data_IF_411370585924
#
_entry.id   IF_411370585924
#
_cell.length_a   1.000
_cell.length_b   1.000
_cell.length_c   1.000
_cell.angle_alpha   90.00
_cell.angle_beta   90.00
_cell.angle_gamma   90.00
#
_symmetry.space_group_name_H-M   'P 1'
#
loop_
_entity.id
_entity.type
_entity.pdbx_description
1 polymer ?
#
# COMPACT_ATOMS: atom_id res chain seq x y z
N UNK A 1 12.30 -29.17 23.79
CA UNK A 1 12.81 -29.34 22.34
C UNK A 1 11.82 -29.50 21.66
N UNK A 2 10.78 -29.17 21.06
CA UNK A 2 9.34 -28.40 20.71
C UNK A 2 9.00 -27.68 19.82
N UNK A 3 9.74 -26.80 20.58
CA UNK A 3 9.65 -25.12 20.31
C UNK A 3 11.08 -24.68 18.52
N UNK A 4 11.42 -25.93 18.07
CA UNK A 4 12.51 -25.70 17.61
C UNK A 4 12.15 -25.90 16.00
N UNK A 5 10.65 -27.12 15.75
CA UNK A 5 10.33 -27.87 14.71
C UNK A 5 9.77 -26.61 13.49
N UNK A 6 9.06 -25.55 13.96
CA UNK A 6 7.88 -24.62 12.71
C UNK A 6 8.97 -23.69 12.62
N UNK A 7 9.96 -23.08 13.22
CA UNK A 7 10.83 -22.57 12.13
C UNK A 7 12.17 -23.14 11.04
N UNK A 8 12.35 -24.47 11.77
CA UNK A 8 13.05 -25.64 10.57
C UNK A 8 11.72 -25.65 9.13
N UNK A 9 10.56 -26.14 9.69
CA UNK A 9 10.44 -26.27 8.11
C UNK A 9 9.80 -25.26 7.08
N UNK A 10 9.49 -23.81 8.12
CA UNK A 10 9.56 -22.55 7.59
C UNK A 10 10.77 -22.37 6.66
N UNK A 11 11.70 -22.77 7.35
CA UNK A 11 13.20 -21.97 6.54
C UNK A 11 13.23 -23.58 5.17
N UNK A 12 13.07 -24.44 5.96
CA UNK A 12 12.82 -25.32 4.81
C UNK A 12 11.90 -25.15 3.27
N UNK A 13 10.83 -25.11 3.70
CA UNK A 13 9.89 -24.40 2.67
C UNK A 13 10.07 -23.45 1.91
N UNK A 14 10.29 -22.30 2.11
CA UNK A 14 10.97 -21.20 1.92
C UNK A 14 12.25 -21.23 0.81
N UNK A 15 13.13 -22.44 1.70
CA UNK A 15 14.71 -22.25 0.58
C UNK A 15 13.82 -23.23 -0.73
N UNK A 16 12.99 -24.56 -0.88
CA UNK A 16 12.72 -25.31 -1.52
C UNK A 16 11.89 -24.68 -2.66
N UNK A 17 11.00 -23.39 -2.33
CA UNK A 17 10.41 -22.53 -3.03
C UNK A 17 11.23 -21.62 -4.11
N UNK A 18 12.32 -21.02 -3.27
CA UNK A 18 13.12 -20.03 -3.44
C UNK A 18 14.12 -20.79 -4.96
N UNK A 19 14.77 -22.00 -4.61
CA UNK A 19 15.36 -23.04 -5.48
C UNK A 19 13.93 -23.27 -6.69
N UNK A 20 12.77 -23.71 -6.68
CA UNK A 20 12.06 -23.59 -7.76
C UNK A 20 11.72 -22.63 -8.64
N UNK A 21 12.33 -21.02 -8.08
CA UNK A 21 12.40 -20.38 -9.09
C UNK A 21 13.99 -20.20 -9.63
N UNK A 22 14.83 -20.75 -8.87
CA UNK A 22 16.61 -20.24 -9.35
C UNK A 22 16.79 -22.04 -10.67
N UNK A 23 16.59 -22.90 -9.96
CA UNK A 23 16.70 -24.16 -11.14
C UNK A 23 15.83 -24.67 -12.06
N UNK A 24 15.78 -25.29 -13.30
CA UNK A 24 15.07 -25.33 -14.00
C UNK A 24 14.31 -27.02 -14.03
N UNK A 25 14.18 -27.54 -12.48
CA UNK A 25 14.26 -29.16 -12.82
C UNK A 25 12.75 -29.15 -12.38
N UNK A 26 11.96 -30.30 -13.26
CA UNK A 26 10.38 -30.32 -12.72
C UNK A 26 10.22 -30.36 -11.42
N UNK A 27 10.86 -31.57 -10.80
CA UNK A 27 10.59 -31.56 -9.48
C UNK A 27 10.68 -30.61 -8.52
N UNK A 28 11.40 -29.34 -8.39
CA UNK A 28 11.28 -28.57 -7.62
C UNK A 28 9.93 -27.38 -8.26
N UNK A 29 10.10 -27.40 -9.75
CA UNK A 29 9.19 -26.48 -9.97
C UNK A 29 7.00 -26.94 -9.35
N UNK A 30 7.30 -27.76 -9.73
CA UNK A 30 6.25 -29.01 -8.72
C UNK A 30 6.15 -28.74 -7.41
N UNK A 31 6.70 -28.66 -6.76
CA UNK A 31 7.23 -28.74 -5.06
C UNK A 31 6.75 -27.08 -5.00
N UNK A 32 7.47 -25.89 -5.69
CA UNK A 32 7.14 -24.90 -5.39
C UNK A 32 5.73 -24.38 -5.65
N UNK A 33 4.95 -24.74 -6.98
CA UNK A 33 3.74 -24.85 -7.06
C UNK A 33 2.98 -25.29 -5.92
N UNK A 34 2.66 -26.79 -5.69
CA UNK A 34 2.56 -26.86 -4.45
C UNK A 34 2.13 -25.98 -3.03
N UNK A 35 3.27 -25.79 -2.79
CA UNK A 35 3.91 -24.92 -1.85
C UNK A 35 2.75 -24.04 -1.96
N UNK A 36 3.10 -22.89 -3.12
CA UNK A 36 2.62 -21.54 -3.31
C UNK A 36 1.17 -21.98 -3.35
N UNK A 37 0.42 -22.88 -3.70
CA UNK A 37 -1.08 -23.14 -3.52
C UNK A 37 -1.43 -22.96 -2.63
N UNK A 38 -0.75 -24.14 -1.44
CA UNK A 38 -1.20 -24.38 -0.04
C UNK A 38 -1.04 -22.55 0.62
N UNK A 39 0.03 -22.10 0.35
CA UNK A 39 0.00 -20.86 0.91
C UNK A 39 -1.19 -19.78 0.83
N UNK A 40 -1.55 -20.04 -0.85
CA UNK A 40 -2.77 -19.29 -1.07
C UNK A 40 -4.11 -19.78 -0.63
N UNK A 41 -3.93 -20.72 -0.05
CA UNK A 41 -4.96 -21.53 0.41
C UNK A 41 -5.53 -20.44 2.02
N UNK A 42 -4.10 -21.04 2.68
CA UNK A 42 -3.61 -19.98 3.71
C UNK A 42 -4.10 -18.68 3.92
N UNK A 43 -3.66 -18.10 3.19
CA UNK A 43 -3.36 -16.78 3.22
C UNK A 43 -5.45 -15.86 2.95
N UNK A 44 -6.07 -17.05 2.22
CA UNK A 44 -7.09 -17.03 2.11
C UNK A 44 -8.22 -16.94 3.80
N UNK A 45 -7.65 -17.95 4.07
CA UNK A 45 -8.71 -18.32 5.65
C UNK A 45 -7.58 -17.12 5.97
N UNK A 46 -6.35 -16.53 6.39
CA UNK A 46 -5.55 -15.94 7.24
C UNK A 46 -6.66 -14.35 7.50
N UNK A 47 -7.47 -14.41 5.97
CA UNK A 47 -8.00 -13.20 5.99
C UNK A 47 -9.33 -13.23 6.08
N UNK A 48 -9.50 -14.28 6.07
CA UNK A 48 -11.23 -14.30 6.60
C UNK A 48 -10.99 -14.33 8.50
N UNK A 49 -9.53 -14.51 8.65
CA UNK A 49 -9.63 -14.47 10.29
C UNK A 49 -9.63 -13.42 10.41
N UNK A 50 -8.64 -12.51 9.53
CA UNK A 50 -8.20 -11.12 9.95
C UNK A 50 -9.74 -9.88 10.35
N UNK A 51 -10.93 -10.46 8.94
CA UNK A 51 -11.56 -9.84 9.42
C UNK A 51 -12.63 -9.85 10.02
N UNK A 52 -12.72 -11.37 10.80
CA UNK A 52 -12.93 -11.69 11.86
C UNK A 52 -12.44 -11.15 13.08
N UNK A 53 -11.46 -10.97 12.77
CA UNK A 53 -11.17 -10.83 14.76
C UNK A 53 -11.05 -9.13 14.36
N UNK A 54 -11.04 -8.28 13.23
CA UNK A 54 -11.23 -7.04 13.08
C UNK A 54 -12.94 -6.96 13.79
N UNK A 55 -14.17 -7.76 12.97
CA UNK A 55 -15.14 -7.37 13.56
C UNK A 55 -15.12 -8.41 14.98
N UNK A 56 -14.65 -9.07 15.67
CA UNK A 56 -15.05 -9.11 16.89
C UNK A 56 -14.51 -8.02 17.84
N UNK A 57 -13.21 -7.35 17.24
CA UNK A 57 -12.79 -6.37 18.41
C UNK A 57 -14.11 -5.10 18.43
N UNK A 58 -14.36 -4.80 17.01
CA UNK A 58 -14.87 -3.37 17.07
C UNK A 58 -16.50 -3.88 17.56
N UNK A 59 -16.91 -5.37 17.77
CA UNK A 59 -18.00 -5.27 17.79
C UNK A 59 -18.06 -5.40 19.96
N UNK A 60 -16.86 -6.09 20.06
CA UNK A 60 -17.04 -5.67 21.58
C UNK A 60 -16.46 -4.53 22.30
N UNK A 61 -16.14 -3.46 21.61
CA UNK A 61 -16.18 -1.95 21.37
C UNK A 61 -17.33 -1.65 21.47
N UNK A 62 -17.93 -1.51 20.80
CA UNK A 62 -19.56 -1.82 20.88
C UNK A 62 -20.24 -1.91 21.98
N UNK A 63 -20.14 -3.10 22.06
CA UNK A 63 -21.44 -3.73 23.00
C UNK A 63 -20.72 -3.84 24.67
N UNK A 64 -19.48 -2.63 24.83
CA UNK A 64 -19.32 -2.45 26.30
C UNK A 64 -19.27 -1.07 26.52
N UNK A 65 -19.81 -0.08 25.15
CA UNK A 65 -20.22 1.34 24.97
C UNK A 65 -18.94 1.82 25.55
N UNK A 66 -17.49 1.51 24.71
CA UNK A 66 -16.13 2.36 25.06
C UNK A 66 -16.16 3.54 24.09
N UNK A 67 -15.08 4.31 24.40
CA UNK A 67 -14.82 5.74 23.79
C UNK A 67 -14.92 5.66 22.61
N UNK A 68 -15.40 6.15 21.27
CA UNK A 68 -15.56 5.68 19.76
C UNK A 68 -16.02 4.71 19.40
N UNK A 69 -17.21 4.09 20.17
CA UNK A 69 -17.92 3.04 20.00
C UNK A 69 -19.06 3.96 18.38
N UNK A 70 -19.48 4.92 18.72
CA UNK A 70 -20.10 4.93 17.08
C UNK A 70 -19.21 4.83 16.09
N UNK A 71 -17.85 5.17 15.83
CA UNK A 71 -17.09 4.76 15.15
C UNK A 71 -16.93 3.30 14.48
N UNK A 72 -17.42 2.62 15.29
CA UNK A 72 -17.07 1.19 15.18
C UNK A 72 -18.22 0.45 14.72
N UNK A 73 -19.68 1.04 15.25
CA UNK A 73 -20.82 0.64 14.58
C UNK A 73 -20.77 0.97 13.24
N UNK A 74 -20.37 2.07 13.05
CA UNK A 74 -20.27 2.19 11.59
C UNK A 74 -19.07 1.88 10.60
N UNK A 75 -18.44 1.27 11.14
CA UNK A 75 -16.80 0.34 10.57
C UNK A 75 -17.92 -1.05 10.02
N UNK A 76 -18.40 -1.46 11.18
CA UNK A 76 -19.58 -3.03 11.44
C UNK A 76 -20.45 -2.88 9.95
N UNK A 77 -21.24 -1.90 10.18
CA UNK A 77 -22.42 -1.68 9.42
C UNK A 77 -21.92 -1.40 7.77
N UNK A 78 -20.14 -0.96 7.26
CA UNK A 78 -20.13 -0.37 6.39
C UNK A 78 -19.08 -1.95 5.95
N UNK A 79 -18.71 -2.68 6.48
CA UNK A 79 -18.28 -4.59 6.56
C UNK A 79 -19.28 -4.94 6.27
N UNK A 80 -20.07 -5.27 6.33
CA UNK A 80 -22.29 -6.42 6.64
C UNK A 80 -22.41 -5.37 5.21
N UNK A 81 -21.97 -4.48 5.12
CA UNK A 81 -22.91 -4.08 3.54
C UNK A 81 -22.00 -4.06 2.26
N UNK A 82 -20.68 -4.12 2.42
CA UNK A 82 -19.82 -4.63 1.51
C UNK A 82 -19.77 -5.81 1.20
N UNK A 83 -19.45 -6.72 2.39
CA UNK A 83 -19.59 -7.87 2.06
C UNK A 83 -20.88 -8.80 1.34
N UNK A 84 -22.02 -8.20 1.60
CA UNK A 84 -23.60 -8.21 1.59
C UNK A 84 -23.62 -7.89 -0.07
N UNK A 85 -23.08 -6.68 -0.47
CA UNK A 85 -23.07 -6.23 -2.16
C UNK A 85 -22.21 -6.69 -2.50
N UNK A 86 -21.22 -6.83 -2.37
CA UNK A 86 -20.17 -7.33 -3.30
C UNK A 86 -20.59 -9.18 -3.44
N UNK A 87 -20.66 -9.92 -2.46
CA UNK A 87 -21.10 -10.92 -2.60
C UNK A 87 -21.90 -11.92 -3.02
N UNK A 88 -22.96 -10.82 -3.29
CA UNK A 88 -24.56 -11.12 -4.40
C UNK A 88 -24.04 -10.41 -5.42
N UNK A 89 -23.73 -9.34 -6.33
CA UNK A 89 -23.62 -8.95 -6.92
C UNK A 89 -22.45 -9.37 -7.95
N UNK A 90 -21.56 -9.89 -7.15
CA UNK A 90 -20.13 -9.65 -7.56
C UNK A 90 -19.03 -8.37 -7.86
N UNK A 91 -17.54 -8.49 -7.91
CA UNK A 91 -16.89 -7.23 -7.70
C UNK A 91 -16.93 -6.54 -8.46
N UNK A 92 -17.63 -7.11 -9.67
CA UNK A 92 -17.92 -6.18 -11.19
C UNK A 92 -19.62 -5.44 -11.10
N UNK A 93 -20.03 -6.07 -10.97
CA UNK A 93 -22.03 -5.69 -10.42
C UNK A 93 -21.78 -4.41 -10.00
N UNK A 94 -23.02 -3.58 -10.57
CA UNK A 94 -23.24 -1.92 -10.74
C UNK A 94 -23.66 -1.40 -9.09
N UNK A 95 -24.09 -2.40 -8.37
CA UNK A 95 -23.74 -2.04 -7.06
C UNK A 95 -22.75 -1.68 -6.42
N UNK A 96 -21.81 -2.80 -6.65
CA UNK A 96 -20.35 -2.99 -6.36
C UNK A 96 -18.97 -1.80 -6.44
N UNK A 97 -19.45 -1.77 -7.88
CA UNK A 97 -18.82 -0.09 -8.52
C UNK A 97 -19.75 0.60 -8.08
N UNK A 98 -21.14 1.29 -7.36
CA UNK A 98 -21.47 2.43 -6.83
C UNK A 98 -20.98 2.29 -5.75
N UNK A 99 -20.99 1.56 -4.90
CA UNK A 99 -20.02 1.41 -3.66
C UNK A 99 -18.49 1.89 -4.24
N UNK A 100 -17.52 1.30 -4.49
CA UNK A 100 -15.99 1.81 -5.27
C UNK A 100 -16.46 3.47 -5.71
N UNK A 101 -16.76 3.83 -6.48
CA UNK A 101 -17.11 5.01 -7.10
C UNK A 101 -17.47 6.04 -5.91
N UNK A 102 -18.63 5.96 -5.14
CA UNK A 102 -19.24 6.75 -4.36
C UNK A 102 -18.99 6.89 -3.11
N UNK A 103 -18.38 5.77 -2.41
CA UNK A 103 -17.65 5.39 -0.83
C UNK A 103 -16.14 5.39 -1.21
N UNK A 104 -15.42 4.69 -1.78
CA UNK A 104 -14.25 4.09 -1.78
C UNK A 104 -13.19 5.31 -2.63
N UNK A 105 -13.56 5.57 -3.73
CA UNK A 105 -13.14 6.87 -4.59
C UNK A 105 -12.89 8.48 -3.47
N UNK A 106 -14.39 8.87 -3.07
CA UNK A 106 -14.26 9.97 -2.66
C UNK A 106 -13.09 10.23 -0.85
N UNK A 107 -13.49 8.60 -0.39
CA UNK A 107 -12.33 8.48 0.72
C UNK A 107 -10.91 8.80 0.44
N UNK A 108 -10.63 8.15 -0.53
CA UNK A 108 -9.36 8.44 -1.10
C UNK A 108 -8.36 9.29 -1.54
N UNK A 109 -9.69 10.50 -2.29
CA UNK A 109 -9.09 11.53 -2.73
C UNK A 109 -9.48 12.32 -1.58
N UNK A 110 -10.06 12.36 -0.27
CA UNK A 110 -9.89 13.03 0.78
C UNK A 110 -8.87 13.05 1.36
N UNK A 111 -8.64 11.85 1.88
CA UNK A 111 -7.01 11.36 2.25
C UNK A 111 -5.64 11.78 1.03
N UNK A 112 -5.79 12.22 0.01
CA UNK A 112 -4.79 12.85 -0.62
C UNK A 112 -4.89 14.46 -0.45
N UNK A 113 -6.65 14.79 -0.17
CA UNK A 113 -6.31 16.66 0.33
C UNK A 113 -5.97 16.46 1.00
N UNK A 114 -5.95 15.82 2.32
CA UNK A 114 -5.07 16.35 3.61
C UNK A 114 -3.99 16.23 3.66
N UNK A 115 -2.81 14.96 2.87
CA UNK A 115 -1.66 15.00 2.28
C UNK A 115 -1.30 16.26 1.28
N UNK A 116 -1.91 16.78 0.74
CA UNK A 116 -1.91 18.41 -0.18
C UNK A 116 -1.52 19.51 0.53
N UNK A 117 -2.57 19.12 1.47
CA UNK A 117 -2.60 20.30 2.92
C UNK A 117 -1.73 20.63 3.89
N UNK A 118 -1.30 19.20 4.22
CA UNK A 118 -0.23 18.76 5.27
C UNK A 118 1.13 19.44 4.10
N UNK A 119 1.38 18.83 3.52
CA UNK A 119 2.22 18.94 2.21
C UNK A 119 2.59 20.23 2.01
N UNK A 120 2.07 20.91 1.59
CA UNK A 120 1.80 22.96 1.24
C UNK A 120 2.00 23.51 2.72
N UNK A 121 1.35 23.02 3.49
CA UNK A 121 1.67 23.85 5.37
C UNK A 121 3.40 23.60 5.51
N UNK A 122 3.81 22.30 5.11
CA UNK A 122 5.15 22.09 5.50
C UNK A 122 6.02 22.92 4.42
N UNK A 123 5.54 22.36 3.29
CA UNK A 123 6.39 23.52 2.57
C UNK A 123 7.11 24.92 3.05
N UNK A 124 5.24 25.48 3.33
CA UNK A 124 5.52 27.00 3.19
C UNK A 124 6.25 27.41 4.76
N UNK A 125 5.98 26.07 5.67
CA UNK A 125 7.03 26.20 7.14
C UNK A 125 8.59 26.53 6.71
N UNK A 126 9.16 25.60 5.77
CA UNK A 126 10.50 24.81 5.80
C UNK A 126 10.69 26.49 4.73
N UNK A 127 10.30 27.19 4.21
CA UNK A 127 10.62 28.57 3.59
C UNK A 127 10.76 29.26 4.79
N UNK A 128 10.41 29.52 5.52
CA UNK A 128 10.06 30.49 7.21
C UNK A 128 11.57 30.21 7.22
N UNK A 129 11.97 28.90 7.54
CA UNK A 129 13.35 28.53 8.33
C UNK A 129 14.23 28.53 7.67
N UNK A 130 15.63 28.51 8.37
CA UNK A 130 16.76 28.86 7.76
C UNK A 130 16.79 28.17 5.77
N UNK A 131 17.21 29.00 5.11
CA UNK A 131 16.81 28.40 3.86
C UNK A 131 18.69 27.34 3.36
N UNK A 132 18.26 26.30 3.77
CA UNK A 132 18.98 25.25 3.63
C UNK A 132 19.13 24.86 1.93
N UNK A 133 20.13 24.37 1.32
CA UNK A 133 20.47 23.61 -0.08
C UNK A 133 18.74 22.97 -0.53
N UNK A 134 18.33 21.80 0.34
CA UNK A 134 17.01 21.24 0.01
C UNK A 134 16.11 22.05 -0.06
N UNK A 135 15.91 22.73 0.52
CA UNK A 135 14.91 24.02 0.97
C UNK A 135 14.99 25.01 -0.81
N UNK A 136 16.06 25.15 -0.99
CA UNK A 136 16.19 26.08 -1.99
C UNK A 136 16.06 25.17 -3.57
N UNK A 137 16.16 23.71 -3.45
CA UNK A 137 16.15 22.86 -4.49
C UNK A 137 14.46 22.84 -4.46
N UNK A 138 13.58 22.60 -3.46
CA UNK A 138 12.18 22.30 -3.66
C UNK A 138 11.48 23.75 -3.92
N UNK A 139 11.59 24.62 -3.42
CA UNK A 139 11.15 25.85 -3.91
C UNK A 139 11.44 25.80 -5.32
N UNK A 140 12.27 25.88 -5.97
CA UNK A 140 12.67 25.83 -7.30
C UNK A 140 11.83 24.79 -8.33
N UNK A 141 12.21 23.72 -7.56
CA UNK A 141 10.95 22.68 -8.40
C UNK A 141 9.54 22.90 -7.91
N UNK A 142 9.06 23.58 -6.73
CA UNK A 142 7.79 23.85 -6.85
C UNK A 142 7.17 24.93 -7.31
N UNK A 143 7.98 26.03 -8.07
CA UNK A 143 7.82 27.11 -8.61
C UNK A 143 7.50 26.90 -10.17
N UNK A 144 8.55 25.72 -10.69
CA UNK A 144 8.36 25.29 -11.56
C UNK A 144 7.24 24.57 -12.37
N UNK A 145 6.65 23.68 -11.11
CA UNK A 145 5.82 22.89 -11.61
C UNK A 145 4.11 23.59 -11.34
N UNK A 146 4.43 24.84 -10.28
CA UNK A 146 3.29 25.85 -9.99
C UNK A 146 3.14 26.44 -11.74
N UNK A 147 3.89 26.92 -12.27
CA UNK A 147 3.90 27.62 -13.09
C UNK A 147 3.83 26.76 -14.40
N UNK A 148 4.53 25.54 -14.31
CA UNK A 148 3.67 25.18 -15.53
C UNK A 148 2.43 24.54 -15.37
N UNK A 149 1.65 24.11 -13.82
CA UNK A 149 0.28 23.84 -13.90
C UNK A 149 -0.55 24.98 -13.81
N UNK A 150 -0.22 26.25 -13.81
CA UNK A 150 -0.90 27.37 -14.18
C UNK A 150 -1.29 27.61 -15.74
N UNK A 151 -1.85 28.55 -16.05
CA UNK A 151 -2.37 28.45 -17.44
C UNK A 151 -1.96 29.97 -17.12
N UNK A 152 -0.95 30.61 -17.22
CA UNK A 152 -1.03 31.58 -17.41
C UNK A 152 -1.13 32.92 -18.68
N UNK A 153 -2.70 33.42 -18.23
CA UNK A 153 -2.95 34.37 -19.61
C UNK A 153 -3.45 33.69 -20.95
N UNK A 154 -3.50 32.50 -21.20
CA UNK A 154 -4.05 31.58 -22.32
C UNK A 154 -3.01 31.62 -23.21
N UNK A 155 -1.64 32.20 -22.84
CA UNK A 155 -0.55 31.81 -23.33
C UNK A 155 0.72 30.61 -23.33
N UNK A 156 0.24 29.85 -24.30
CA UNK A 156 1.27 28.84 -24.09
C UNK A 156 2.96 29.12 -24.26
N UNK A 157 3.19 29.03 -23.34
CA UNK A 157 4.81 29.06 -23.40
C UNK A 157 5.58 27.98 -24.30
N UNK A 158 5.98 28.01 -24.90
CA UNK A 158 6.83 27.03 -26.04
C UNK A 158 8.19 26.67 -24.92
N UNK A 159 8.16 25.13 -24.51
CA UNK A 159 9.01 24.30 -23.45
C UNK A 159 8.48 24.63 -22.06
N UNK A 160 7.67 25.51 -21.38
CA UNK A 160 6.86 25.09 -20.13
C UNK A 160 5.54 24.32 -20.18
N UNK A 161 4.85 24.70 -21.36
CA UNK A 161 3.96 24.12 -21.39
C UNK A 161 3.90 23.52 -22.79
N UNK A 162 3.56 21.97 -22.66
CA UNK A 162 3.43 21.20 -23.87
C UNK A 162 4.05 19.58 -23.38
N UNK A 163 4.28 18.39 -24.38
CA UNK A 163 4.51 17.23 -24.08
C UNK A 163 5.66 16.57 -23.47
N UNK A 164 6.78 18.09 -24.47
CA UNK A 164 8.00 18.15 -24.02
C UNK A 164 8.76 18.84 -22.87
N UNK A 165 7.49 19.52 -22.35
CA UNK A 165 7.63 20.70 -21.10
C UNK A 165 8.58 20.31 -20.02
N UNK A 166 8.96 21.27 -19.48
CA UNK A 166 9.70 21.18 -17.92
C UNK A 166 8.86 20.22 -16.97
N UNK A 167 7.84 20.51 -17.11
CA UNK A 167 6.56 20.46 -15.84
C UNK A 167 6.73 18.52 -16.39
N UNK A 168 6.51 18.16 -17.60
CA UNK A 168 6.16 17.23 -18.15
C UNK A 168 7.13 16.40 -17.98
N UNK A 169 8.52 16.65 -17.83
CA UNK A 169 9.34 15.91 -17.10
C UNK A 169 9.82 15.53 -16.11
N UNK A 170 9.23 16.70 -15.15
CA UNK A 170 9.30 16.37 -13.65
C UNK A 170 8.09 15.83 -13.26
N UNK A 171 7.25 15.73 -13.99
CA UNK A 171 6.11 14.86 -13.84
C UNK A 171 6.34 12.65 -13.85
N UNK A 172 7.25 13.31 -15.33
CA UNK A 172 6.99 11.79 -15.61
C UNK A 172 8.24 11.00 -15.22
N UNK A 173 9.08 11.76 -15.00
CA UNK A 173 10.77 11.18 -14.32
C UNK A 173 10.93 10.97 -13.27
N UNK A 174 11.47 12.27 -12.65
CA UNK A 174 11.67 12.67 -10.91
C UNK A 174 10.55 11.82 -10.38
N UNK A 175 9.12 12.45 -10.20
CA UNK A 175 8.19 12.32 -8.84
C UNK A 175 7.88 10.71 -9.70
N UNK A 176 7.70 10.12 -10.82
CA UNK A 176 7.44 8.34 -11.14
C UNK A 176 8.72 7.99 -10.49
N UNK A 177 9.89 8.19 -10.72
CA UNK A 177 10.75 7.26 -10.63
C UNK A 177 10.93 7.15 -8.76
N UNK A 178 10.61 8.45 -7.88
CA UNK A 178 10.06 8.79 -6.55
C UNK A 178 8.97 7.57 -6.09
N UNK A 179 7.94 7.78 -6.90
CA UNK A 179 7.01 6.67 -6.42
C UNK A 179 6.99 5.31 -7.07
N UNK A 180 8.15 5.08 -7.99
CA UNK A 180 8.49 3.85 -7.92
C UNK A 180 9.25 3.29 -7.01
N UNK A 181 10.10 4.07 -6.77
CA UNK A 181 11.53 3.84 -5.50
C UNK A 181 10.50 3.57 -4.36
N UNK A 182 9.29 4.09 -3.68
CA UNK A 182 8.70 3.62 -2.73
C UNK A 182 8.24 2.24 -2.86
N UNK A 183 7.05 2.15 -3.66
CA UNK A 183 7.10 0.67 -4.63
C UNK A 183 8.09 -0.28 -4.15
N UNK A 184 9.43 -0.02 -4.85
CA UNK A 184 10.51 -0.49 -4.69
C UNK A 184 11.35 -1.21 -3.54
N UNK A 185 11.15 -0.11 -2.88
CA UNK A 185 11.42 0.17 -1.18
C UNK A 185 10.21 -0.47 -0.03
N UNK A 186 8.88 -0.80 -0.65
CA UNK A 186 8.60 -1.82 0.35
C UNK A 186 9.06 -2.95 -0.10
N UNK A 187 8.59 -3.58 -1.58
CA UNK A 187 9.17 -4.31 -2.12
C UNK A 187 10.18 -5.14 -1.04
N UNK A 188 11.30 -4.28 -1.41
CA UNK A 188 13.05 -4.68 -0.71
C UNK A 188 12.80 -5.50 1.12
N UNK A 189 11.68 -4.43 1.41
CA UNK A 189 11.41 -4.19 2.82
C UNK A 189 10.67 -5.82 3.03
N UNK A 190 10.09 -6.04 2.32
CA UNK A 190 9.12 -7.58 2.85
C UNK A 190 10.06 -8.59 1.83
N UNK A 191 10.77 -8.73 1.04
CA UNK A 191 11.71 -9.41 0.64
C UNK A 191 13.30 -9.58 1.80
N UNK A 192 13.63 -8.26 2.51
CA UNK A 192 14.70 -8.51 3.61
C UNK A 192 14.22 -9.30 4.62
N UNK A 193 12.65 -9.01 5.31
CA UNK A 193 11.84 -9.86 6.22
C UNK A 193 11.78 -10.99 5.98
N UNK A 194 11.16 -11.49 4.76
CA UNK A 194 11.25 -12.79 4.49
C UNK A 194 12.50 -13.66 4.32
N UNK A 195 13.90 -13.00 3.88
CA UNK A 195 15.35 -13.22 4.11
C UNK A 195 15.40 -13.43 5.65
N UNK A 196 15.47 -12.29 6.37
CA UNK A 196 15.46 -12.77 7.47
C UNK A 196 15.30 -13.82 8.48
N UNK A 197 13.79 -14.32 8.02
CA UNK A 197 13.03 -15.43 8.37
C UNK A 197 13.57 -16.71 7.96
N UNK A 198 14.02 -16.55 6.64
CA UNK A 198 14.89 -17.90 5.77
C UNK A 198 16.12 -18.40 6.13
N UNK A 199 16.94 -16.69 6.56
CA UNK A 199 18.45 -17.00 7.48
C UNK A 199 18.19 -17.58 8.94
N UNK A 200 16.96 -17.89 9.78
CA UNK A 200 16.79 -17.98 11.66
C UNK A 200 16.89 -16.89 11.74
N UNK A 201 17.32 -16.01 11.09
CA UNK A 201 17.63 -14.47 12.96
C UNK A 201 16.22 -14.14 13.10
N UNK A 202 15.47 -14.12 12.30
CA UNK A 202 13.85 -14.05 13.15
C UNK A 202 13.21 -15.05 12.98
N UNK A 203 12.29 -15.56 14.48
CA UNK A 203 12.16 -16.64 14.88
C UNK A 203 10.41 -16.45 14.92
N UNK A 204 9.66 -16.09 14.42
CA UNK A 204 8.83 -15.84 14.89
C UNK A 204 7.22 -16.99 15.17
N UNK A 205 7.63 -17.74 15.23
CA UNK A 205 7.08 -18.94 16.12
C UNK A 205 7.69 -19.91 17.12
N UNK A 206 8.95 -19.13 17.59
CA UNK A 206 9.80 -19.37 19.08
C UNK A 206 9.71 -18.56 20.19
N UNK A 207 8.86 -19.56 20.83
CA UNK A 207 8.68 -19.14 22.28
C UNK A 207 10.00 -19.28 22.75
#
# INVERSE_FOLDING_TARGET
MRGSLSPIIALLVGFIVLLGYLLPFPFLMEARQALLHWAMILAAVALIVGVMNLALAHWRKVATDQKGGIYSAVLLLSLLLTLGVVGYFGPTGSWSLWLFRYIQVPIESSLMAILTVALAYSAARMLRQRINMFSVLFLLTALVILLGTAPLFGIEVPGLHGPDGIREFLAQVPAVAGARGIILGVALGTIATGLRVLMGADRPYGR
#
